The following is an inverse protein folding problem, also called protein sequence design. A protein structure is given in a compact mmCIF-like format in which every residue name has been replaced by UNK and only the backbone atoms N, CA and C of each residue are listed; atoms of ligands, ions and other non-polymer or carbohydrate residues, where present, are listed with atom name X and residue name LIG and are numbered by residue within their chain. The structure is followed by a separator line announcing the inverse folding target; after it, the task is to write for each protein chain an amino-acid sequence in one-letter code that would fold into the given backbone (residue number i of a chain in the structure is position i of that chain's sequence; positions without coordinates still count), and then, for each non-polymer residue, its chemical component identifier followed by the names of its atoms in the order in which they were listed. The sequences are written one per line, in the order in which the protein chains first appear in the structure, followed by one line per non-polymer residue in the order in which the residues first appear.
data_IF_075957021726
#
_entry.id   IF_075957021726
#
_cell.length_a   1.000
_cell.length_b   1.000
_cell.length_c   1.000
_cell.angle_alpha   90.00
_cell.angle_beta   90.00
_cell.angle_gamma   90.00
#
_symmetry.space_group_name_H-M   'P 1'
#
loop_
_entity.id
_entity.type
_entity.pdbx_description
1 polymer ?
#
# COMPACT_ATOMS: atom_id res chain seq x y z
N UNK A 1 10.41 -14.69 18.40
CA UNK A 1 9.13 -14.41 18.74
C UNK A 1 8.73 -13.09 17.88
N UNK A 2 7.73 -13.28 16.53
CA UNK A 2 7.53 -12.69 15.39
C UNK A 2 5.75 -11.98 16.38
N UNK A 3 6.69 -10.50 16.71
CA UNK A 3 5.41 -9.69 17.38
C UNK A 3 4.15 -9.40 16.32
N UNK A 4 3.09 -9.69 16.97
CA UNK A 4 1.27 -9.66 15.93
C UNK A 4 1.51 -8.08 16.44
N UNK A 5 2.29 -7.37 15.20
CA UNK A 5 2.04 -6.30 14.87
C UNK A 5 0.92 -6.43 14.20
N UNK A 6 -0.16 -5.48 14.60
CA UNK A 6 -1.62 -5.37 14.12
C UNK A 6 -1.26 -4.75 12.21
N UNK A 7 -0.48 -6.38 11.58
CA UNK A 7 -0.78 -5.86 9.69
C UNK A 7 -2.05 -6.22 9.80
N UNK A 8 -3.01 -4.78 9.58
CA UNK A 8 -4.28 -5.06 8.61
C UNK A 8 -3.95 -5.09 7.01
N UNK A 9 -3.68 -6.26 6.01
CA UNK A 9 -3.67 -6.14 4.78
C UNK A 9 -4.81 -5.74 4.11
N UNK A 10 -4.65 -4.79 3.52
CA UNK A 10 -5.38 -4.07 1.92
C UNK A 10 -5.32 -4.63 1.16
N UNK A 11 -6.56 -4.94 0.37
CA UNK A 11 -6.53 -5.38 -1.63
C UNK A 11 -6.71 -4.15 -1.97
N UNK A 12 -6.01 -3.16 -2.64
CA UNK A 12 -6.56 -2.53 -3.54
C UNK A 12 -6.73 -3.00 -4.64
N UNK A 13 -7.82 -2.94 -5.72
CA UNK A 13 -8.45 -3.24 -7.33
C UNK A 13 -7.70 -2.58 -7.79
N UNK A 14 -6.23 -2.71 -8.25
CA UNK A 14 -5.85 -1.18 -9.18
C UNK A 14 -4.82 -2.10 -10.13
N UNK A 15 -5.22 -1.56 -11.43
CA UNK A 15 -4.02 -2.59 -12.57
C UNK A 15 -3.17 -1.46 -13.15
N UNK A 16 -2.00 -2.20 -12.31
CA UNK A 16 -0.79 -0.66 -12.68
C UNK A 16 0.18 -2.06 -13.44
N UNK A 17 1.26 -1.51 -14.50
CA UNK A 17 2.44 -2.10 -14.63
C UNK A 17 3.40 -1.06 -15.17
N UNK A 18 4.88 -1.52 -14.47
CA UNK A 18 5.78 -1.32 -14.52
C UNK A 18 6.65 -2.26 -15.10
N UNK A 19 7.88 -1.09 -15.82
CA UNK A 19 8.88 -2.36 -16.38
C UNK A 19 10.17 -2.13 -15.46
N UNK A 20 10.68 -3.68 -14.81
CA UNK A 20 11.68 -3.63 -13.59
C UNK A 20 12.85 -4.00 -14.50
N UNK A 21 14.14 -2.99 -14.35
CA UNK A 21 15.47 -3.57 -14.58
C UNK A 21 15.84 -4.16 -13.57
N UNK A 22 16.67 -5.02 -14.32
CA UNK A 22 17.16 -6.29 -13.19
C UNK A 22 17.84 -6.18 -11.78
N UNK A 23 17.54 -5.39 -11.35
CA UNK A 23 18.49 -5.49 -10.20
C UNK A 23 17.48 -4.43 -9.03
N UNK A 24 16.81 -4.05 -8.92
CA UNK A 24 16.20 -3.26 -8.55
C UNK A 24 14.71 -3.28 -7.66
N UNK A 25 14.07 -4.31 -7.90
CA UNK A 25 12.45 -4.57 -7.37
C UNK A 25 12.12 -3.75 -6.16
N UNK A 26 12.49 -3.63 -5.14
CA UNK A 26 12.19 -3.14 -3.70
C UNK A 26 12.01 -1.60 -4.31
N UNK A 27 12.66 -0.97 -5.04
CA UNK A 27 12.94 0.19 -5.15
C UNK A 27 11.41 0.56 -6.29
N UNK A 28 11.17 -0.45 -7.06
CA UNK A 28 9.83 -0.27 -8.02
C UNK A 28 8.85 -0.33 -7.23
N UNK A 29 8.78 -1.54 -6.48
CA UNK A 29 7.67 -1.52 -5.38
C UNK A 29 7.29 -0.37 -4.66
N UNK A 30 8.12 -0.09 -3.78
CA UNK A 30 7.99 1.79 -3.03
C UNK A 30 7.40 2.35 -4.14
N UNK A 31 7.84 2.90 -5.05
CA UNK A 31 7.77 3.70 -6.05
C UNK A 31 6.07 3.35 -6.82
N UNK A 32 5.88 2.63 -7.42
CA UNK A 32 4.31 1.65 -7.22
C UNK A 32 3.36 2.14 -6.20
N UNK A 33 3.93 2.26 -5.12
CA UNK A 33 2.87 2.35 -3.88
C UNK A 33 2.21 4.01 -3.50
N UNK A 34 4.29 4.31 -3.95
CA UNK A 34 3.58 6.07 -3.65
C UNK A 34 3.04 6.90 -4.90
N UNK A 35 2.93 6.03 -6.02
CA UNK A 35 1.99 6.83 -7.12
C UNK A 35 0.35 6.12 -6.80
N UNK A 36 -0.21 5.37 -5.53
CA UNK A 36 -1.47 5.37 -5.33
C UNK A 36 -2.09 6.46 -4.46
N UNK A 37 -2.97 6.84 -4.95
CA UNK A 37 -3.37 8.34 -4.33
C UNK A 37 -4.08 8.10 -3.37
N UNK A 38 -4.09 9.13 -2.34
CA UNK A 38 -4.08 9.06 -1.03
C UNK A 38 -5.75 8.53 -0.94
N UNK A 39 -6.42 9.16 -1.65
CA UNK A 39 -8.34 8.78 -2.19
C UNK A 39 -8.49 7.49 -2.18
N UNK A 40 -7.72 6.54 -2.47
CA UNK A 40 -8.00 5.13 -2.08
C UNK A 40 -7.84 4.95 -1.39
N UNK A 41 -7.20 5.41 -0.29
CA UNK A 41 -7.14 4.70 1.47
C UNK A 41 -8.68 5.58 2.01
N UNK A 42 -9.14 6.45 1.26
CA UNK A 42 -10.24 7.31 2.12
C UNK A 42 -11.24 6.05 2.70
N UNK A 43 -11.84 4.78 1.75
CA UNK A 43 -12.86 4.53 2.36
C UNK A 43 -12.12 3.38 3.39
N UNK A 44 -10.91 3.13 3.55
CA UNK A 44 -10.07 2.58 4.65
C UNK A 44 -10.01 3.87 6.01
N UNK A 45 -10.06 4.75 6.05
CA UNK A 45 -10.43 6.09 7.18
C UNK A 45 -11.46 5.91 7.52
N UNK A 46 -11.51 4.53 8.33
CA UNK A 46 -12.49 4.67 9.70
C UNK A 46 -12.30 6.07 10.44
N UNK A 47 -13.69 6.14 10.66
CA UNK A 47 -13.49 7.04 11.90
C UNK A 47 -13.46 6.91 13.01
N UNK A 48 -11.87 6.69 13.38
CA UNK A 48 -11.52 6.22 14.78
C UNK A 48 -10.90 7.19 15.53
N UNK A 49 -12.07 8.44 15.09
CA UNK A 49 -11.84 9.68 15.92
C UNK A 49 -13.38 10.52 16.39
N UNK A 50 -14.45 9.64 16.50
CA UNK A 50 -15.43 10.26 17.17
C UNK A 50 -15.02 9.08 18.90
N UNK A 51 -14.76 9.68 19.26
CA UNK A 51 -15.32 9.17 20.87
C UNK A 51 -15.19 10.75 21.71
#
# INVERSE_FOLDING_TARGET
MYKDYNMTQHTLLMETSVLIPTNDISRHVNDIAETIPDTEFDEFRHYRGLI
#
